data_IF_938752022686
#
_entry.id   IF_938752022686
#
_cell.length_a   1.000
_cell.length_b   1.000
_cell.length_c   1.000
_cell.angle_alpha   90.00
_cell.angle_beta   90.00
_cell.angle_gamma   90.00
#
_symmetry.space_group_name_H-M   'P 1'
#
loop_
_entity.id
_entity.type
_entity.pdbx_description
1 polymer ?
#
# COMPACT_ATOMS: atom_id res chain seq x y z
N UNK A 1 4.83 54.63 16.67
CA UNK A 1 3.29 53.21 16.73
C UNK A 1 3.41 52.48 15.65
N UNK A 2 3.01 53.20 14.25
CA UNK A 2 2.41 52.21 13.05
C UNK A 2 3.96 51.35 13.07
N UNK A 3 5.25 51.90 13.12
CA UNK A 3 6.18 50.35 12.99
C UNK A 3 5.99 49.90 14.23
N UNK A 4 5.57 49.40 14.90
CA UNK A 4 5.59 49.06 16.19
C UNK A 4 4.49 47.72 16.54
N UNK A 5 3.12 48.25 15.30
CA UNK A 5 2.07 47.86 15.36
C UNK A 5 2.64 47.04 14.13
N UNK A 6 3.01 46.70 13.36
CA UNK A 6 3.34 45.87 12.23
C UNK A 6 4.42 45.11 12.49
N UNK A 7 5.65 45.51 13.61
CA UNK A 7 5.93 44.78 13.81
C UNK A 7 5.49 43.43 14.77
N UNK A 8 4.93 43.97 15.41
CA UNK A 8 3.57 42.72 16.19
C UNK A 8 3.17 42.00 15.61
N UNK A 9 2.09 42.21 14.18
CA UNK A 9 1.57 41.87 13.59
C UNK A 9 2.32 40.81 12.98
N UNK A 10 3.23 40.89 11.80
CA UNK A 10 4.22 39.78 11.26
C UNK A 10 4.46 38.61 12.83
N UNK A 11 4.88 39.05 13.69
CA UNK A 11 5.09 38.36 14.92
C UNK A 11 4.00 37.01 15.51
N UNK A 12 2.87 37.84 15.24
CA UNK A 12 1.71 37.14 15.58
C UNK A 12 1.45 35.91 14.35
N UNK A 13 1.81 36.42 13.12
CA UNK A 13 1.71 35.24 11.72
C UNK A 13 2.55 34.39 12.03
N UNK A 14 3.94 34.30 12.58
CA UNK A 14 4.47 33.21 12.46
C UNK A 14 4.67 32.79 13.58
N UNK A 15 3.94 32.84 14.58
CA UNK A 15 3.53 32.06 15.63
C UNK A 15 2.02 31.17 15.48
N UNK A 16 1.70 31.52 14.97
CA UNK A 16 0.56 30.90 13.88
C UNK A 16 0.86 29.13 13.59
N UNK A 17 0.66 28.24 14.49
CA UNK A 17 0.92 26.40 14.18
C UNK A 17 0.21 26.39 12.93
N UNK A 18 1.28 26.43 11.70
CA UNK A 18 0.98 25.61 10.63
C UNK A 18 0.43 24.07 10.90
N UNK A 19 -0.80 24.08 11.15
CA UNK A 19 -1.37 22.59 11.46
C UNK A 19 -1.50 22.05 9.98
N UNK A 20 -0.67 21.44 9.50
CA UNK A 20 -0.26 20.59 8.34
C UNK A 20 -1.67 19.24 8.94
N UNK A 21 -2.74 19.38 8.19
CA UNK A 21 -3.90 18.69 8.38
C UNK A 21 -3.29 17.43 7.41
N UNK A 22 -2.72 16.39 8.13
CA UNK A 22 -2.26 14.81 7.23
C UNK A 22 -3.62 14.90 6.75
N UNK A 23 -3.40 15.01 5.50
CA UNK A 23 -5.02 14.16 4.69
C UNK A 23 -5.13 12.60 5.17
N UNK A 24 -5.87 12.45 5.78
CA UNK A 24 -6.46 10.73 6.09
C UNK A 24 -6.55 10.25 4.71
N UNK A 25 -4.97 9.39 4.65
CA UNK A 25 -5.03 8.49 3.13
C UNK A 25 -6.23 7.71 3.45
N UNK A 26 -6.72 7.66 2.24
CA UNK A 26 -8.10 6.33 1.83
C UNK A 26 -7.64 5.10 2.30
N UNK A 27 -7.80 4.08 3.03
CA UNK A 27 -7.32 2.28 2.32
C UNK A 27 -8.30 1.89 2.21
N UNK A 28 -7.64 0.56 1.82
CA UNK A 28 -8.74 -0.49 1.07
C UNK A 28 -8.15 -1.82 2.18
N UNK A 29 -9.20 -2.60 2.09
CA UNK A 29 -9.28 -4.01 2.70
C UNK A 29 -9.60 -5.01 1.74
N UNK A 30 -8.89 -6.03 2.17
CA UNK A 30 -8.94 -7.22 0.86
C UNK A 30 -8.26 -8.49 2.00
N UNK A 31 -9.30 -9.05 2.56
CA UNK A 31 -8.89 -10.33 3.37
C UNK A 31 -7.80 -11.68 2.81
N UNK A 32 -8.14 -11.61 1.57
CA UNK A 32 -6.98 -12.89 0.89
C UNK A 32 -5.61 -12.06 1.07
N UNK A 33 -5.26 -10.91 1.19
CA UNK A 33 -3.86 -10.82 1.74
C UNK A 33 -3.44 -11.25 2.98
N UNK A 34 -4.09 -11.71 3.49
CA UNK A 34 -4.00 -12.26 5.12
C UNK A 34 -3.87 -11.36 5.99
N UNK A 35 -3.93 -11.42 6.85
CA UNK A 35 -3.98 -10.65 8.20
C UNK A 35 -3.23 -9.51 8.55
N UNK A 36 -1.89 -9.89 7.88
CA UNK A 36 -1.09 -8.72 8.53
C UNK A 36 -1.04 -7.74 7.02
N UNK A 37 -1.23 -8.30 6.24
CA UNK A 37 -1.38 -7.33 4.75
C UNK A 37 -3.05 -7.31 4.04
N UNK A 38 -4.16 -7.45 5.26
CA UNK A 38 -5.46 -7.19 4.79
C UNK A 38 -5.61 -5.64 4.66
N UNK A 39 -4.83 -4.72 5.05
CA UNK A 39 -5.30 -3.04 5.15
C UNK A 39 -4.48 -2.78 4.25
N UNK A 40 -4.72 -1.80 3.15
CA UNK A 40 -3.33 -1.30 2.40
C UNK A 40 -3.99 0.01 2.27
N UNK A 41 -3.10 0.90 2.02
CA UNK A 41 -3.27 2.19 1.68
C UNK A 41 -3.33 2.59 0.32
N UNK A 42 -4.40 3.11 -0.34
CA UNK A 42 -4.94 3.64 -1.66
C UNK A 42 -4.18 5.20 -1.92
N UNK A 43 -2.92 4.56 -2.81
CA UNK A 43 -1.98 5.82 -3.12
C UNK A 43 -2.09 6.84 -4.05
N UNK A 44 -2.69 6.10 -5.31
CA UNK A 44 -3.54 6.66 -6.24
C UNK A 44 -4.88 6.05 -6.25
N UNK A 45 -5.49 6.71 -7.71
CA UNK A 45 -7.08 6.50 -8.19
C UNK A 45 -6.68 6.59 -9.75
N UNK A 46 -5.34 6.29 -10.43
CA UNK A 46 -5.13 6.08 -12.24
C UNK A 46 -5.88 5.19 -12.46
N UNK A 47 -5.44 3.79 -11.31
CA UNK A 47 -6.40 2.36 -12.37
C UNK A 47 -7.76 2.30 -11.64
N UNK A 48 -8.54 3.29 -11.35
CA UNK A 48 -9.57 3.50 -11.13
C UNK A 48 -10.85 2.89 -11.66
N UNK A 49 -11.76 2.25 -11.79
CA UNK A 49 -12.30 1.36 -13.03
C UNK A 49 -11.99 0.64 -13.76
N UNK A 50 -10.48 0.07 -13.31
CA UNK A 50 -10.00 -1.07 -14.52
C UNK A 50 -10.23 -2.25 -13.62
N UNK A 51 -10.76 -3.16 -14.31
CA UNK A 51 -10.63 -4.61 -13.98
C UNK A 51 -9.75 -5.83 -14.75
N UNK A 52 -8.90 -5.95 -13.17
CA UNK A 52 -7.80 -6.98 -13.26
C UNK A 52 -7.84 -8.36 -13.18
N UNK A 53 -7.43 -9.27 -13.93
CA UNK A 53 -7.47 -11.08 -13.74
C UNK A 53 -6.55 -11.35 -13.77
N UNK A 54 -6.17 -11.47 -12.21
CA UNK A 54 -4.51 -12.07 -11.66
C UNK A 54 -4.97 -13.66 -11.69
N UNK A 55 -4.15 -14.28 -12.56
CA UNK A 55 -3.91 -15.85 -12.35
C UNK A 55 -2.76 -16.46 -12.11
N UNK A 56 -2.69 -16.70 -10.72
CA UNK A 56 -1.33 -17.80 -10.54
C UNK A 56 -1.13 -19.33 -11.19
N UNK A 57 -0.54 -19.98 -11.92
CA UNK A 57 -0.23 -21.24 -12.43
C UNK A 57 -0.41 -22.02 -11.54
N UNK A 58 -0.57 -23.94 -12.14
CA UNK A 58 -0.54 -24.76 -11.35
C UNK A 58 -1.49 -24.42 -10.18
N UNK A 59 -1.59 -25.46 -8.70
CA UNK A 59 -2.56 -25.02 -7.66
C UNK A 59 -3.05 -26.67 -7.18
N UNK A 60 -3.51 -26.44 -5.95
CA UNK A 60 -4.16 -28.02 -5.84
C UNK A 60 -3.09 -29.08 -5.85
N UNK A 61 -3.81 -30.31 -6.68
CA UNK A 61 -2.60 -31.38 -6.74
C UNK A 61 -1.68 -31.12 -7.50
N UNK A 62 -1.32 -30.20 -8.35
CA UNK A 62 -0.69 -29.87 -9.13
C UNK A 62 0.44 -28.88 -8.83
N UNK A 63 1.71 -29.06 -8.06
CA UNK A 63 2.61 -28.04 -7.66
C UNK A 63 3.17 -27.17 -8.56
N UNK A 64 3.05 -27.56 -9.98
CA UNK A 64 4.28 -27.00 -11.12
C UNK A 64 6.05 -27.73 -11.06
N UNK A 65 6.46 -27.06 -10.93
CA UNK A 65 8.07 -27.14 -10.92
C UNK A 65 8.23 -27.29 -9.35
N UNK A 66 9.37 -28.63 -9.13
CA UNK A 66 9.50 -28.65 -7.83
C UNK A 66 11.00 -28.54 -7.48
N UNK A 67 11.61 -27.72 -7.25
CA UNK A 67 13.02 -27.36 -6.44
C UNK A 67 13.51 -27.79 -5.26
N UNK A 68 14.72 -27.29 -4.65
CA UNK A 68 14.97 -27.64 -3.42
C UNK A 68 16.42 -26.60 -2.99
N UNK A 69 15.87 -25.60 -1.85
CA UNK A 69 16.75 -24.63 -1.57
C UNK A 69 16.82 -24.67 -0.06
N UNK A 70 18.20 -24.67 0.32
CA UNK A 70 18.29 -24.93 2.10
C UNK A 70 17.88 -25.82 2.32
N UNK A 71 17.08 -26.33 2.10
CA UNK A 71 16.86 -28.18 3.09
C UNK A 71 15.56 -28.26 2.51
N UNK A 72 14.68 -26.86 1.72
CA UNK A 72 13.22 -26.36 2.27
C UNK A 72 12.94 -27.24 0.29
N UNK A 73 11.63 -28.07 0.22
CA UNK A 73 11.33 -27.74 -0.94
C UNK A 73 10.27 -26.90 -1.31
N UNK A 74 10.52 -26.55 -2.86
CA UNK A 74 9.80 -25.01 -3.14
C UNK A 74 9.02 -25.50 -4.27
N UNK A 75 7.60 -24.59 -4.34
CA UNK A 75 6.40 -25.19 -4.94
C UNK A 75 6.66 -24.52 -6.36
N UNK A 76 6.43 -24.36 -6.90
CA UNK A 76 5.85 -23.19 -8.32
C UNK A 76 4.49 -22.91 -8.06
N UNK A 77 3.67 -23.40 -8.01
CA UNK A 77 2.50 -22.64 -7.19
C UNK A 77 2.17 -21.84 -5.95
N UNK A 78 3.32 -22.07 -5.00
CA UNK A 78 2.84 -21.39 -3.81
C UNK A 78 3.82 -19.87 -4.27
N UNK A 79 4.92 -20.02 -5.17
CA UNK A 79 5.64 -18.75 -5.58
C UNK A 79 4.45 -18.20 -6.41
N UNK A 80 3.80 -18.60 -7.48
CA UNK A 80 2.86 -18.14 -8.54
C UNK A 80 1.62 -17.29 -7.47
N UNK A 81 1.12 -17.88 -6.55
CA UNK A 81 0.45 -17.79 -5.62
C UNK A 81 0.89 -16.13 -4.88
N UNK A 82 1.80 -16.36 -4.03
CA UNK A 82 2.44 -15.06 -3.48
C UNK A 82 2.56 -13.89 -4.13
N UNK A 83 3.42 -14.13 -5.88
CA UNK A 83 3.57 -13.05 -6.40
C UNK A 83 1.96 -12.36 -7.06
N UNK A 84 0.98 -13.36 -7.24
CA UNK A 84 -0.10 -12.49 -7.55
C UNK A 84 -0.85 -12.15 -6.63
N UNK A 85 -0.78 -12.15 -5.35
CA UNK A 85 -1.51 -11.79 -4.28
C UNK A 85 -0.56 -9.99 -3.70
N UNK A 86 0.32 -10.25 -4.23
CA UNK A 86 1.52 -8.92 -4.13
C UNK A 86 1.27 -7.57 -5.23
N UNK A 87 1.17 -8.61 -6.15
CA UNK A 87 0.67 -7.82 -7.41
C UNK A 87 -0.75 -7.16 -7.11
N UNK A 88 -1.57 -7.96 -6.78
CA UNK A 88 -2.75 -7.49 -6.08
C UNK A 88 -2.98 -6.08 -5.40
N UNK A 89 -1.78 -6.63 -4.44
CA UNK A 89 -1.88 -5.18 -3.71
C UNK A 89 -1.07 -4.19 -4.20
N UNK A 90 -0.35 -4.09 -4.44
CA UNK A 90 0.22 -2.73 -5.67
C UNK A 90 -1.05 -2.56 -6.64
N UNK A 91 -1.84 -2.94 -7.36
CA UNK A 91 -2.96 -2.74 -8.34
C UNK A 91 -4.09 -1.70 -7.57
#
# INVERSE_FOLDING_TARGET
MKKLLIAVLSLIVILLPVSAQKKKQASGKEPLFGKAMASYPIVSNELSGACFYLVGGHGGPDPGAIGTYGGHKLHEDEYAYDIVLRLGREL
#
